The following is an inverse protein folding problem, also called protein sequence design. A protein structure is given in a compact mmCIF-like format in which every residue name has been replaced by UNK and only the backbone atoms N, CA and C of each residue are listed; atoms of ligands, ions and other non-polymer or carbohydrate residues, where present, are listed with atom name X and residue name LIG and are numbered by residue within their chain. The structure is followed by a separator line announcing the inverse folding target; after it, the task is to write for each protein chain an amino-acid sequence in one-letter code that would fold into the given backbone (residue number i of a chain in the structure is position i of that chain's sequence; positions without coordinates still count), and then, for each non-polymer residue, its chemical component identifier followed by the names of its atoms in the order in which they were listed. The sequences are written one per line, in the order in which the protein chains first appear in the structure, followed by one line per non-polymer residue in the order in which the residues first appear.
data_IF_055020066880
#
_entry.id   IF_055020066880
#
_cell.length_a   1.000
_cell.length_b   1.000
_cell.length_c   1.000
_cell.angle_alpha   90.00
_cell.angle_beta   90.00
_cell.angle_gamma   90.00
#
_symmetry.space_group_name_H-M   'P 1'
#
loop_
_entity.id
_entity.type
_entity.pdbx_description
1 polymer ?
#
# COMPACT_ATOMS: atom_id res chain seq x y z
N UNK A 1 22.29 -13.71 -37.73
CA UNK A 1 20.82 -13.41 -37.22
C UNK A 1 21.46 -13.81 -35.69
N UNK A 2 21.51 -12.74 -35.01
CA UNK A 2 21.73 -13.05 -33.40
C UNK A 2 20.87 -12.84 -32.35
N UNK A 3 20.65 -13.97 -31.74
CA UNK A 3 19.10 -14.03 -30.82
C UNK A 3 19.27 -12.91 -29.91
N UNK A 4 18.03 -12.16 -29.80
CA UNK A 4 18.16 -11.08 -28.61
C UNK A 4 17.73 -12.05 -27.29
N UNK A 5 18.39 -12.13 -26.83
CA UNK A 5 18.49 -12.84 -25.61
C UNK A 5 17.22 -11.35 -24.62
N UNK A 6 16.03 -12.18 -24.84
CA UNK A 6 15.08 -11.36 -24.05
C UNK A 6 15.45 -12.19 -22.44
N UNK A 7 15.85 -10.68 -21.80
CA UNK A 7 16.59 -11.28 -20.23
C UNK A 7 15.16 -11.66 -19.64
N UNK A 8 15.52 -12.64 -19.08
CA UNK A 8 14.31 -13.03 -18.68
C UNK A 8 13.53 -12.07 -17.69
N UNK A 9 12.30 -11.84 -17.74
CA UNK A 9 11.14 -11.01 -16.97
C UNK A 9 11.63 -11.80 -15.58
N UNK A 10 11.92 -11.51 -14.73
CA UNK A 10 12.27 -11.76 -13.28
C UNK A 10 11.10 -11.35 -12.58
N UNK A 11 10.23 -12.61 -11.97
CA UNK A 11 8.76 -12.62 -11.09
C UNK A 11 9.60 -11.62 -10.40
N UNK A 12 9.78 -9.69 -10.37
CA UNK A 12 9.82 -8.93 -9.63
C UNK A 12 8.92 -9.04 -8.59
N UNK A 13 9.50 -9.34 -7.06
CA UNK A 13 8.25 -9.56 -5.90
C UNK A 13 9.37 -8.43 -5.19
N UNK A 14 7.81 -7.51 -4.68
CA UNK A 14 7.99 -6.23 -3.61
C UNK A 14 7.54 -6.40 -2.51
N UNK A 15 8.19 -6.91 -1.60
CA UNK A 15 7.43 -6.82 -0.25
C UNK A 15 8.32 -5.28 1.47
N UNK A 16 7.02 -4.64 1.69
CA UNK A 16 7.49 -3.45 2.11
C UNK A 16 6.96 -3.50 3.07
N UNK A 17 7.31 -3.07 4.54
CA UNK A 17 6.73 -3.33 5.91
C UNK A 17 7.19 -1.61 6.00
N UNK A 18 6.75 -0.55 6.42
CA UNK A 18 6.81 0.38 6.95
C UNK A 18 5.74 1.04 8.08
N UNK A 19 6.37 1.66 9.39
CA UNK A 19 5.14 2.51 10.13
C UNK A 19 4.95 3.80 8.92
N UNK A 20 3.63 3.97 9.23
CA UNK A 20 2.94 4.68 8.05
C UNK A 20 2.07 6.14 9.22
N UNK A 21 2.56 6.33 10.60
CA UNK A 21 1.81 6.56 11.11
C UNK A 21 1.50 8.22 10.77
N UNK A 22 2.62 9.06 9.74
CA UNK A 22 3.02 10.36 9.26
C UNK A 22 2.19 10.04 7.96
N UNK A 23 1.81 9.49 7.48
CA UNK A 23 1.68 8.92 5.82
C UNK A 23 0.25 9.73 5.65
N UNK A 24 -0.35 9.55 6.85
CA UNK A 24 -1.88 10.18 7.43
C UNK A 24 -2.12 11.45 7.94
N UNK A 25 -1.18 11.93 8.14
CA UNK A 25 -0.75 13.33 8.39
C UNK A 25 -0.87 14.49 7.16
N UNK A 26 -0.03 14.08 6.47
CA UNK A 26 -0.06 14.43 5.14
C UNK A 26 -0.39 13.28 3.72
N UNK A 27 -1.48 13.51 3.29
CA UNK A 27 -1.64 12.56 2.66
C UNK A 27 -1.34 12.97 1.14
N UNK A 28 -1.68 14.47 1.02
CA UNK A 28 -1.33 14.96 -0.83
C UNK A 28 -0.29 14.84 -1.06
N UNK A 29 1.09 14.68 -0.11
CA UNK A 29 2.05 14.69 -0.69
C UNK A 29 3.43 13.07 -0.24
N UNK A 30 2.81 12.23 0.64
CA UNK A 30 3.68 11.29 1.10
C UNK A 30 2.67 10.25 0.38
N UNK A 31 1.17 10.01 -0.11
CA UNK A 31 0.60 9.27 -0.33
C UNK A 31 0.77 8.61 -1.46
N UNK A 32 0.99 10.23 -2.55
CA UNK A 32 0.80 10.66 -3.97
C UNK A 32 2.59 9.82 -4.02
N UNK A 33 3.54 10.08 -3.75
CA UNK A 33 4.89 9.82 -3.76
C UNK A 33 5.19 7.97 -3.92
N UNK A 34 4.57 7.23 -2.41
CA UNK A 34 4.22 6.15 -2.04
C UNK A 34 3.91 5.41 -3.47
N UNK A 35 2.69 5.71 -4.22
CA UNK A 35 1.88 4.82 -4.90
C UNK A 35 2.75 5.00 -6.13
N UNK A 36 3.77 6.30 -6.53
CA UNK A 36 4.45 5.73 -7.70
C UNK A 36 5.93 4.79 -7.44
N UNK A 37 6.40 4.52 -6.30
CA UNK A 37 7.98 4.17 -5.92
C UNK A 37 7.10 2.62 -6.54
N UNK A 38 5.73 1.87 -6.39
CA UNK A 38 5.37 0.36 -6.38
C UNK A 38 5.96 0.19 -7.92
N UNK A 39 6.20 0.55 -8.75
CA UNK A 39 6.40 0.40 -10.03
C UNK A 39 6.47 -0.96 -10.63
N UNK A 40 5.84 -1.77 -10.78
CA UNK A 40 6.02 -2.71 -11.20
C UNK A 40 6.24 -3.95 -11.06
N UNK A 41 6.37 -4.59 -9.78
CA UNK A 41 6.55 -5.44 -9.54
C UNK A 41 5.10 -6.93 -9.68
N UNK A 42 5.72 -8.30 -9.92
CA UNK A 42 4.62 -9.50 -10.63
C UNK A 42 4.01 -9.57 -8.99
N UNK A 43 4.25 -9.41 -8.44
CA UNK A 43 3.98 -9.91 -6.78
C UNK A 43 4.04 -8.07 -5.54
N UNK A 44 3.28 -7.51 -5.27
CA UNK A 44 3.08 -6.45 -4.35
C UNK A 44 2.70 -6.89 -3.05
N UNK A 45 3.49 -7.21 -1.68
CA UNK A 45 2.46 -7.57 -0.34
C UNK A 45 3.56 -5.78 0.41
N UNK A 46 2.45 -5.10 0.97
CA UNK A 46 2.90 -4.09 1.52
C UNK A 46 1.72 -4.25 2.95
N UNK A 47 2.66 -4.13 3.98
CA UNK A 47 2.37 -4.21 5.71
C UNK A 47 2.66 -3.06 6.29
N UNK A 48 1.63 -1.96 6.80
CA UNK A 48 1.86 -0.82 7.35
C UNK A 48 1.36 -0.87 8.82
N UNK A 49 2.23 -0.10 9.62
CA UNK A 49 1.92 -0.82 10.69
C UNK A 49 1.67 1.11 11.37
N UNK A 50 0.79 1.50 12.50
CA UNK A 50 0.29 2.69 13.05
C UNK A 50 -0.47 3.21 11.91
N UNK A 51 -1.12 2.68 11.33
CA UNK A 51 -2.31 2.92 10.07
C UNK A 51 -3.35 3.65 10.58
N UNK A 52 -3.68 5.26 10.46
CA UNK A 52 -4.19 6.40 10.96
C UNK A 52 -3.52 7.02 12.03
N UNK A 53 -1.91 6.79 12.25
CA UNK A 53 -1.35 7.36 13.19
C UNK A 53 -1.95 7.81 14.35
N UNK A 54 -1.77 8.58 14.93
CA UNK A 54 -1.54 9.27 16.74
C UNK A 54 -3.15 9.88 16.83
N UNK A 55 -4.14 9.85 15.67
CA UNK A 55 -5.30 10.57 15.11
C UNK A 55 -6.45 9.86 14.93
N UNK A 56 -5.81 8.64 15.20
CA UNK A 56 -6.73 6.99 14.55
C UNK A 56 -8.03 7.61 14.71
N UNK A 57 -9.16 7.37 15.37
CA UNK A 57 -10.21 8.34 15.58
C UNK A 57 -11.16 9.09 14.44
N UNK A 58 -10.32 9.89 14.09
CA UNK A 58 -10.65 11.27 12.82
C UNK A 58 -9.91 10.75 11.39
N UNK A 59 -8.54 9.56 11.45
CA UNK A 59 -7.75 9.47 9.95
C UNK A 59 -8.24 8.25 9.64
N UNK A 60 -8.90 7.24 10.38
CA UNK A 60 -9.79 6.04 9.71
C UNK A 60 -10.38 6.62 8.81
N UNK A 61 -10.80 7.09 8.78
CA UNK A 61 -11.96 7.58 7.21
C UNK A 61 -11.14 8.27 6.19
N UNK A 62 -9.84 8.24 6.56
CA UNK A 62 -8.67 8.68 5.50
C UNK A 62 -8.01 7.53 4.90
N UNK A 63 -7.37 6.41 6.14
CA UNK A 63 -7.65 4.99 5.67
C UNK A 63 -8.20 4.40 4.74
N UNK A 64 -9.50 4.72 4.69
CA UNK A 64 -10.81 3.90 3.71
C UNK A 64 -9.86 4.35 2.06
N UNK A 65 -9.74 5.71 2.58
CA UNK A 65 -10.12 6.42 0.84
C UNK A 65 -8.34 5.67 0.70
N UNK A 66 -7.35 6.10 1.23
CA UNK A 66 -6.12 5.66 0.86
C UNK A 66 -6.05 4.15 0.07
N UNK A 67 -6.83 3.18 0.85
CA UNK A 67 -7.47 1.72 0.25
C UNK A 67 -8.02 2.22 -1.71
N UNK A 68 -9.10 2.95 -1.20
CA UNK A 68 -9.60 2.76 -2.44
C UNK A 68 -8.75 3.48 -3.24
N UNK A 69 -8.34 4.65 -3.18
CA UNK A 69 -7.12 5.41 -4.34
C UNK A 69 -6.37 4.20 -4.75
N UNK A 70 -5.53 3.56 -3.63
CA UNK A 70 -4.30 2.77 -4.21
C UNK A 70 -4.80 1.84 -5.17
N UNK A 71 -6.12 1.18 -4.67
CA UNK A 71 -6.85 -0.26 -5.74
C UNK A 71 -7.49 0.50 -7.14
N UNK A 72 -7.63 1.35 -7.18
CA UNK A 72 -8.21 2.20 -8.49
C UNK A 72 -6.87 2.64 -9.41
N UNK A 73 -5.74 2.61 -9.27
CA UNK A 73 -4.62 3.07 -9.19
C UNK A 73 -4.27 2.40 -10.81
N UNK A 74 -4.15 3.04 -11.59
CA UNK A 74 -3.30 2.07 -13.03
C UNK A 74 -2.17 1.11 -12.87
N UNK A 75 -1.51 1.88 -11.68
CA UNK A 75 -0.81 0.64 -11.43
C UNK A 75 -0.88 -0.87 -10.46
N UNK A 76 -2.31 -0.66 -9.97
CA UNK A 76 -3.19 -1.73 -9.67
C UNK A 76 -3.60 -2.73 -10.38
N UNK A 77 -4.23 -1.98 -11.89
CA UNK A 77 -5.20 -2.93 -12.74
C UNK A 77 -4.54 -3.91 -12.98
N UNK A 78 -3.15 -4.02 -13.25
CA UNK A 78 -2.80 -5.12 -14.02
C UNK A 78 -2.77 -6.05 -13.21
N UNK A 79 -2.80 -6.55 -11.68
CA UNK A 79 -2.93 -7.60 -10.59
C UNK A 79 -4.42 -8.16 -11.07
N UNK A 80 -3.88 -9.40 -11.06
CA UNK A 80 -5.57 -10.48 -11.19
C UNK A 80 -5.55 -10.65 -9.82
N UNK A 81 -5.26 -10.37 -8.81
CA UNK A 81 -6.07 -10.55 -7.17
C UNK A 81 -5.02 -9.20 -6.32
N UNK A 82 -6.53 -8.95 -5.88
CA UNK A 82 -5.98 -7.92 -4.41
C UNK A 82 -6.72 -8.90 -3.14
N UNK A 83 -5.88 -8.32 -2.08
CA UNK A 83 -6.67 -8.78 -0.38
C UNK A 83 -5.98 -7.37 0.05
N UNK A 84 -6.67 -7.46 0.88
CA UNK A 84 -6.82 -6.16 2.04
C UNK A 84 -6.98 -6.79 3.38
N UNK A 85 -5.89 -6.71 4.27
CA UNK A 85 -6.71 -6.62 5.51
C UNK A 85 -5.86 -5.58 6.54
N UNK A 86 -7.38 -4.78 7.24
CA UNK A 86 -7.37 -3.50 7.72
C UNK A 86 -8.00 -4.08 9.68
N UNK A 87 -7.44 -4.08 10.09
CA UNK A 87 -7.86 -3.31 11.67
C UNK A 87 -8.90 -2.53 11.96
N UNK A 88 -10.23 -2.22 11.53
CA UNK A 88 -11.13 -1.74 11.55
C UNK A 88 -11.66 -1.85 13.51
N UNK A 89 -11.09 -2.46 14.37
CA UNK A 89 -11.51 -2.23 15.63
C UNK A 89 -10.65 -1.54 16.43
N UNK A 90 -11.10 -0.19 16.35
CA UNK A 90 -10.11 0.38 17.15
C UNK A 90 -11.06 1.37 18.05
N UNK A 91 -12.05 0.70 18.49
CA UNK A 91 -12.84 1.34 19.75
C UNK A 91 -12.34 0.54 21.14
N UNK A 92 -11.54 -0.20 20.82
CA UNK A 92 -11.05 -0.83 22.33
C UNK A 92 -9.80 -0.73 22.26
N UNK A 93 -9.30 0.37 23.37
CA UNK A 93 -7.81 0.60 23.35
C UNK A 93 -7.41 -0.95 23.58
N UNK A 94 -7.68 -1.85 24.55
CA UNK A 94 -7.18 -3.02 24.87
C UNK A 94 -6.81 -3.58 24.11
N UNK A 95 -7.50 -4.33 22.27
CA UNK A 95 -6.97 -4.72 21.47
C UNK A 95 -6.84 -3.63 20.02
N UNK A 96 -5.89 -2.52 20.45
CA UNK A 96 -5.18 -1.90 19.61
C UNK A 96 -3.80 -2.84 19.11
N UNK A 97 -3.47 -3.31 17.71
CA UNK A 97 -2.20 -3.39 18.11
C UNK A 97 -1.60 -2.66 17.15
#
# INVERSE_FOLDING_TARGET
MAGKLTAAQGTGILLVTANVGSLFEDPENLQKTWLREFYQPHFLAVHCQEVGGKNYEASMSHVDSFVKELLSSDAMREYSRVRVYLDENYKSQEHFT
#
